data_IF_781501236379
#
_entry.id   IF_781501236379
#
_cell.length_a   1.000
_cell.length_b   1.000
_cell.length_c   1.000
_cell.angle_alpha   90.00
_cell.angle_beta   90.00
_cell.angle_gamma   90.00
#
_symmetry.space_group_name_H-M   'P 1'
#
loop_
_entity.id
_entity.type
_entity.pdbx_description
1 polymer ?
#
# COMPACT_ATOMS: atom_id res chain seq x y z
N UNK A 1 14.45 -14.85 8.59
CA UNK A 1 12.95 -14.66 8.90
C UNK A 1 11.75 -15.35 8.49
N UNK A 2 10.64 -15.82 8.94
CA UNK A 2 9.96 -16.19 7.95
C UNK A 2 8.92 -15.29 6.71
N UNK A 3 8.57 -15.58 5.68
CA UNK A 3 7.78 -14.78 4.76
C UNK A 3 6.29 -14.69 5.57
N UNK A 4 6.06 -13.58 5.66
CA UNK A 4 4.50 -12.76 6.26
C UNK A 4 3.66 -12.42 5.21
N UNK A 5 2.26 -12.70 5.08
CA UNK A 5 1.24 -12.48 3.86
C UNK A 5 0.40 -11.36 5.06
N UNK A 6 0.20 -10.30 4.96
CA UNK A 6 -1.16 -9.68 5.90
C UNK A 6 -1.58 -9.28 4.68
N UNK A 7 -3.35 -10.09 5.07
CA UNK A 7 -4.41 -9.87 4.47
C UNK A 7 -5.70 -8.82 4.99
N UNK A 8 -5.96 -7.72 4.83
CA UNK A 8 -6.46 -6.65 5.19
C UNK A 8 -7.19 -5.44 4.73
N UNK A 9 -7.87 -4.54 5.41
CA UNK A 9 -9.07 -3.47 4.87
C UNK A 9 -7.61 -2.44 4.35
N UNK A 10 -8.46 -1.39 3.57
CA UNK A 10 -7.84 -0.13 2.84
C UNK A 10 -7.03 0.67 4.52
N UNK A 11 -7.83 1.28 5.13
CA UNK A 11 -7.45 2.15 6.27
C UNK A 11 -6.69 1.39 7.24
N UNK A 12 -6.31 0.13 7.43
CA UNK A 12 -5.65 -0.95 8.18
C UNK A 12 -4.40 -0.61 7.26
N UNK A 13 -4.33 -1.29 5.99
CA UNK A 13 -3.24 -0.78 5.34
C UNK A 13 -2.29 0.16 4.86
N UNK A 14 -2.86 1.33 5.08
CA UNK A 14 -2.93 2.73 5.00
C UNK A 14 -1.79 3.10 6.43
N UNK A 15 -2.76 2.38 7.70
CA UNK A 15 -1.91 2.49 8.95
C UNK A 15 -0.10 1.73 8.70
N UNK A 16 -0.56 0.70 8.16
CA UNK A 16 1.03 -0.18 8.13
C UNK A 16 1.96 0.27 6.96
N UNK A 17 1.51 0.80 5.95
CA UNK A 17 2.46 1.71 4.88
C UNK A 17 3.28 2.63 5.47
N UNK A 18 1.91 3.63 6.33
CA UNK A 18 2.21 4.93 7.21
C UNK A 18 3.90 5.24 8.05
N UNK A 19 3.56 3.55 8.37
CA UNK A 19 4.50 3.37 9.87
C UNK A 19 6.29 3.14 8.84
N UNK A 20 5.53 2.13 7.58
CA UNK A 20 7.13 1.68 7.39
C UNK A 20 7.37 2.46 6.34
N UNK A 21 6.61 3.17 6.10
CA UNK A 21 7.25 4.27 4.61
C UNK A 21 7.62 5.60 5.58
N UNK A 22 6.95 6.22 6.83
CA UNK A 22 7.06 7.23 7.39
C UNK A 22 6.08 8.06 6.33
N UNK A 23 5.15 7.98 6.23
CA UNK A 23 4.12 9.09 5.08
C UNK A 23 3.44 9.75 5.91
N UNK A 24 3.74 11.24 5.69
CA UNK A 24 3.57 11.98 6.76
C UNK A 24 1.94 12.44 6.85
N UNK A 25 1.16 12.80 8.12
CA UNK A 25 -0.58 12.40 8.07
C UNK A 25 -1.33 13.26 7.35
N UNK A 26 -0.88 14.71 6.84
CA UNK A 26 -1.50 15.35 5.70
C UNK A 26 -1.37 14.36 4.14
N UNK A 27 -0.97 13.62 3.65
CA UNK A 27 -0.36 12.58 2.81
C UNK A 27 -1.33 11.65 2.73
N UNK A 28 -1.07 10.60 3.85
CA UNK A 28 -1.92 9.25 3.92
C UNK A 28 -3.44 9.19 3.78
N UNK A 29 -4.61 10.12 3.43
CA UNK A 29 -5.05 10.31 2.84
C UNK A 29 -5.64 10.51 1.44
N UNK A 30 -4.58 10.46 0.68
CA UNK A 30 -4.39 10.47 -0.69
C UNK A 30 -3.72 8.93 -1.02
N UNK A 31 -3.16 8.56 -0.38
CA UNK A 31 -2.51 6.96 -0.51
C UNK A 31 -3.56 5.96 -0.99
N UNK A 32 -4.16 6.11 -2.15
CA UNK A 32 -5.04 5.10 -3.00
C UNK A 32 -4.29 3.36 -2.60
N UNK A 33 -5.10 2.47 -2.46
CA UNK A 33 -3.85 1.33 -2.20
C UNK A 33 -4.81 0.54 -3.17
N UNK A 34 -4.55 0.21 -4.67
CA UNK A 34 -5.14 -0.78 -5.08
C UNK A 34 -6.08 -2.28 -4.37
N UNK A 35 -7.07 -2.66 -5.19
CA UNK A 35 -7.62 -3.61 -4.65
C UNK A 35 -6.90 -5.16 -5.28
N UNK A 36 -7.02 -6.31 -4.78
CA UNK A 36 -6.37 -7.85 -5.69
C UNK A 36 -4.90 -7.16 -6.08
N UNK A 37 -4.20 -6.56 -5.98
CA UNK A 37 -2.66 -6.52 -5.88
C UNK A 37 -1.76 -6.27 -5.31
N UNK A 38 -1.07 -7.58 -4.97
CA UNK A 38 0.19 -7.82 -3.85
C UNK A 38 1.09 -6.48 -3.92
N UNK A 39 1.09 -5.84 -2.83
CA UNK A 39 1.79 -4.98 -2.13
C UNK A 39 3.55 -5.69 -1.46
N UNK A 40 4.86 -5.80 -2.05
CA UNK A 40 5.63 -6.52 -1.78
C UNK A 40 6.79 -5.53 -0.78
N UNK A 41 7.24 -5.91 0.50
CA UNK A 41 8.18 -5.29 1.07
C UNK A 41 9.15 -6.03 1.71
N UNK A 42 10.63 -5.89 1.35
CA UNK A 42 11.90 -5.97 1.95
C UNK A 42 12.00 -5.25 2.89
N UNK A 43 12.62 -5.93 3.91
CA UNK A 43 12.96 -5.23 4.92
C UNK A 43 14.21 -5.82 5.46
N UNK A 44 14.82 -4.67 6.16
CA UNK A 44 16.19 -4.93 7.02
C UNK A 44 15.89 -5.86 8.69
N UNK A 45 17.17 -6.12 9.11
CA UNK A 45 17.29 -6.61 10.02
C UNK A 45 16.48 -5.73 11.34
N UNK A 46 16.25 -4.53 11.09
CA UNK A 46 15.41 -4.07 11.92
C UNK A 46 14.01 -3.65 11.83
N UNK A 47 13.70 -4.16 10.73
CA UNK A 47 12.34 -4.04 9.91
C UNK A 47 12.57 -2.27 9.16
N UNK A 48 13.27 -1.71 9.10
CA UNK A 48 12.99 -0.86 7.84
C UNK A 48 12.87 -1.29 6.45
N UNK A 49 12.30 -0.55 5.54
CA UNK A 49 11.54 -0.79 4.64
C UNK A 49 13.33 -0.43 3.82
N UNK A 50 13.87 -1.07 3.04
CA UNK A 50 14.99 -1.32 1.73
C UNK A 50 13.85 -0.85 0.49
N UNK A 51 12.71 -1.58 0.22
CA UNK A 51 12.19 -1.55 -1.29
C UNK A 51 10.81 -1.84 -0.97
N UNK A 52 9.79 -1.04 -1.53
CA UNK A 52 8.17 -1.82 -1.96
C UNK A 52 7.81 -1.80 -3.57
N UNK A 53 7.00 -2.67 -3.89
CA UNK A 53 6.71 -2.58 -4.81
C UNK A 53 5.34 -3.72 -5.84
N UNK A 54 4.36 -3.52 -6.03
CA UNK A 54 3.43 -3.78 -6.43
C UNK A 54 3.54 -5.04 -7.44
N UNK A 55 3.34 -6.29 -7.25
CA UNK A 55 3.31 -7.40 -8.07
C UNK A 55 2.79 -7.38 -9.29
N UNK A 56 2.65 -7.21 -10.47
CA UNK A 56 1.44 -7.45 -11.77
C UNK A 56 2.24 -6.05 -12.57
N UNK A 57 1.38 -6.04 -13.64
CA UNK A 57 1.36 -5.09 -14.70
C UNK A 57 1.01 -3.23 -13.87
N UNK A 58 2.08 -2.35 -14.78
CA UNK A 58 2.25 -1.27 -13.87
C UNK A 58 1.26 -0.46 -14.29
N UNK A 59 0.95 -0.44 -15.55
CA UNK A 59 -0.54 0.50 -16.30
C UNK A 59 -2.07 -0.08 -15.48
N UNK A 60 -2.00 -1.45 -15.12
CA UNK A 60 -3.13 -2.01 -14.84
C UNK A 60 -2.89 -1.41 -12.96
N UNK A 61 -1.64 -1.76 -12.49
CA UNK A 61 -2.23 -1.46 -10.77
C UNK A 61 -2.64 -0.05 -10.98
N UNK A 62 -1.58 1.08 -11.73
CA UNK A 62 -2.25 2.41 -11.81
C UNK A 62 -3.51 2.57 -12.13
N UNK A 63 -4.28 2.21 -12.85
CA UNK A 63 -5.24 1.70 -13.43
C UNK A 63 -6.61 1.40 -11.96
N UNK A 64 -6.14 0.77 -11.27
CA UNK A 64 -7.11 -0.29 -10.16
C UNK A 64 -6.96 0.49 -9.05
N UNK A 65 -5.25 1.45 -8.85
CA UNK A 65 -5.60 2.85 -7.85
C UNK A 65 -6.25 3.76 -7.92
N UNK A 66 -6.29 4.29 -9.54
CA UNK A 66 -6.96 5.34 -9.80
C UNK A 66 -8.78 5.07 -9.36
N UNK A 67 -8.78 3.88 -9.75
CA UNK A 67 -10.40 3.40 -9.36
C UNK A 67 -10.94 3.09 -7.84
N UNK A 68 -9.98 2.92 -6.81
CA UNK A 68 -10.56 2.96 -5.34
C UNK A 68 -10.23 4.42 -5.00
N UNK A 69 -9.82 5.41 -5.78
CA UNK A 69 -9.74 7.35 -5.59
C UNK A 69 -11.20 7.68 -5.97
N UNK A 70 -11.14 6.65 -6.29
CA UNK A 70 -12.93 7.77 -7.19
C UNK A 70 -14.41 6.91 -6.37
N UNK A 71 -13.59 5.82 -5.71
CA UNK A 71 -14.68 5.06 -4.98
C UNK A 71 -15.03 6.15 -3.21
N UNK A 72 -13.84 6.76 -3.28
CA UNK A 72 -13.72 7.25 -1.99
C UNK A 72 -14.45 9.02 -2.12
N UNK A 73 -13.95 9.23 -3.72
CA UNK A 73 -14.82 10.71 -3.44
C UNK A 73 -16.10 11.00 -3.80
N UNK A 74 -16.76 9.55 -3.22
CA UNK A 74 -18.36 9.25 -4.23
C UNK A 74 -19.15 10.13 -2.90
N UNK A 75 -19.18 10.53 -1.72
CA UNK A 75 -19.74 11.03 -0.72
C UNK A 75 -20.53 12.64 -1.14
#
# INVERSE_FOLDING_TARGET
>A
GKPVLVAAHGNSLRALIKHLDNVPDGDIADLNIPTGYPLIYELDADLHPIRHYYLGDPEEVAAAARGVARQAGGR
#
